data_IF_549230131705
#
_entry.id   IF_549230131705
#
_cell.length_a   1.000
_cell.length_b   1.000
_cell.length_c   1.000
_cell.angle_alpha   90.00
_cell.angle_beta   90.00
_cell.angle_gamma   90.00
#
_symmetry.space_group_name_H-M   'P 1'
#
loop_
_entity.id
_entity.type
_entity.pdbx_description
1 polymer ?
#
# COMPACT_ATOMS: atom_id res chain seq x y z
N UNK A 1 -13.81 -4.19 -8.73
CA UNK A 1 -13.38 -2.61 -8.15
C UNK A 1 -14.75 -2.31 -7.86
N UNK A 2 -15.53 -1.76 -6.43
CA UNK A 2 -16.56 -1.58 -6.40
C UNK A 2 -16.76 0.33 -5.96
N UNK A 3 -17.59 0.96 -5.37
CA UNK A 3 -18.03 1.90 -5.52
C UNK A 3 -18.36 2.05 -3.70
N UNK A 4 -17.89 2.85 -3.11
CA UNK A 4 -18.65 3.66 -1.86
C UNK A 4 -19.35 4.73 -2.19
N UNK A 5 -20.69 5.26 -2.09
CA UNK A 5 -20.64 6.41 -2.60
C UNK A 5 -21.95 7.15 -1.31
N UNK A 6 -21.55 7.99 -0.80
CA UNK A 6 -21.89 9.14 0.11
C UNK A 6 -22.23 10.61 -0.11
N UNK A 7 -23.39 10.98 -0.08
CA UNK A 7 -23.48 12.42 -0.40
C UNK A 7 -23.02 12.74 -1.47
N UNK A 8 -22.99 12.09 -2.41
CA UNK A 8 -22.73 12.39 -4.06
C UNK A 8 -21.06 11.81 -4.16
N UNK A 9 -19.86 11.64 -3.24
CA UNK A 9 -18.85 11.66 -3.35
C UNK A 9 -18.96 10.01 -3.64
N UNK A 10 -18.31 9.78 -4.62
CA UNK A 10 -17.95 8.20 -5.18
C UNK A 10 -16.50 7.95 -4.61
N UNK A 11 -16.16 6.98 -4.22
CA UNK A 11 -15.12 6.32 -3.64
C UNK A 11 -14.52 4.66 -3.88
N UNK A 12 -13.89 4.84 -5.16
CA UNK A 12 -13.34 3.76 -5.59
C UNK A 12 -12.38 2.37 -4.58
N UNK A 13 -13.32 1.28 -4.02
CA UNK A 13 -12.42 -0.05 -3.51
C UNK A 13 -12.57 -1.05 -4.38
N UNK A 14 -11.85 -1.95 -3.34
CA UNK A 14 -12.25 -3.74 -3.80
C UNK A 14 -12.95 -4.33 -3.39
N UNK A 15 -13.92 -4.82 -4.18
CA UNK A 15 -15.32 -5.64 -3.39
C UNK A 15 -15.31 -6.23 -2.15
N UNK A 16 -14.30 -7.44 -2.09
CA UNK A 16 -13.85 -7.26 -0.61
C UNK A 16 -13.55 -6.36 0.28
N UNK A 17 -12.84 -5.58 0.13
CA UNK A 17 -12.63 -4.04 1.27
C UNK A 17 -14.27 -3.76 1.46
N UNK A 18 -14.73 -3.52 0.58
CA UNK A 18 -16.17 -2.82 0.70
C UNK A 18 -17.32 -3.59 1.14
N UNK A 19 -17.35 -4.81 0.97
CA UNK A 19 -17.95 -5.70 1.50
C UNK A 19 -18.07 -6.15 3.21
N UNK A 20 -16.24 -6.12 3.92
CA UNK A 20 -15.94 -6.20 4.89
C UNK A 20 -16.46 -4.67 5.31
N UNK A 21 -16.53 -3.47 5.13
CA UNK A 21 -16.98 -2.08 5.13
C UNK A 21 -18.54 -2.11 5.20
N UNK A 22 -18.91 -2.42 4.26
CA UNK A 22 -20.57 -2.36 4.48
C UNK A 22 -21.42 -3.30 5.55
N UNK A 23 -21.25 -4.65 6.30
CA UNK A 23 -20.86 -5.12 7.07
C UNK A 23 -21.03 -4.34 8.63
N UNK A 24 -19.70 -3.40 8.83
CA UNK A 24 -19.48 -2.94 10.44
C UNK A 24 -20.08 -1.17 10.41
N UNK A 25 -20.59 -0.81 8.60
CA UNK A 25 -21.00 0.28 8.90
C UNK A 25 -22.55 0.30 8.96
N UNK A 26 -23.75 -0.90 8.15
CA UNK A 26 -24.78 -1.17 8.77
C UNK A 26 -24.75 -1.68 9.96
N UNK A 27 -24.03 -2.18 10.84
CA UNK A 27 -24.02 -2.82 11.82
C UNK A 27 -23.56 -0.93 12.94
N UNK A 28 -23.32 0.00 12.49
CA UNK A 28 -23.41 0.92 13.54
C UNK A 28 -24.05 2.31 13.39
N UNK A 29 -24.81 2.00 11.83
CA UNK A 29 -26.07 2.84 11.33
C UNK A 29 -27.43 2.12 12.06
N UNK A 30 -27.43 0.84 12.09
CA UNK A 30 -28.55 0.43 12.88
C UNK A 30 -28.64 0.48 14.19
N UNK A 31 -27.48 0.96 15.09
CA UNK A 31 -27.59 1.61 16.45
C UNK A 31 -27.73 2.69 16.21
N UNK A 32 -27.61 4.30 15.40
CA UNK A 32 -27.99 5.40 15.13
C UNK A 32 -26.50 5.97 15.41
N UNK A 33 -25.34 5.26 15.38
CA UNK A 33 -24.04 5.79 15.53
C UNK A 33 -23.34 6.46 14.62
N UNK A 34 -23.40 7.78 14.73
CA UNK A 34 -22.25 8.31 13.75
C UNK A 34 -21.03 8.29 13.54
N UNK A 35 -20.15 8.04 12.70
CA UNK A 35 -18.72 7.54 13.00
C UNK A 35 -17.77 8.18 11.93
N UNK A 36 -16.54 8.60 12.27
CA UNK A 36 -15.53 8.94 11.32
C UNK A 36 -15.11 8.30 10.73
N UNK A 37 -14.91 7.78 9.23
CA UNK A 37 -14.67 6.63 8.62
C UNK A 37 -13.18 7.45 7.68
N UNK A 38 -11.58 6.69 7.82
CA UNK A 38 -10.43 7.23 7.57
C UNK A 38 -10.58 6.14 6.74
N UNK A 39 -9.62 6.38 5.58
CA UNK A 39 -8.66 5.64 4.49
C UNK A 39 -7.14 6.20 4.10
N UNK A 40 -6.27 5.19 3.27
CA UNK A 40 -4.86 5.90 2.45
C UNK A 40 -5.12 5.86 1.09
N UNK A 41 -4.85 7.04 0.45
CA UNK A 41 -5.26 6.53 -1.01
C UNK A 41 -3.84 5.94 -1.41
N UNK A 42 -3.58 4.66 -2.13
CA UNK A 42 -2.90 4.28 -3.04
C UNK A 42 -1.37 4.97 -3.56
N UNK A 43 -0.05 4.94 -3.50
CA UNK A 43 0.67 5.95 -4.16
C UNK A 43 0.55 6.49 -4.93
N UNK A 44 -0.03 5.85 -5.65
CA UNK A 44 -0.38 6.10 -7.51
C UNK A 44 -1.07 7.29 -7.44
N UNK A 45 -1.99 7.67 -6.65
CA UNK A 45 -2.64 8.88 -6.50
C UNK A 45 -2.32 10.20 -5.52
N UNK A 46 -1.45 9.72 -5.44
CA UNK A 46 -0.78 10.96 -4.52
C UNK A 46 -1.08 10.80 -2.80
N UNK A 47 0.36 10.36 -2.38
CA UNK A 47 0.42 10.38 -0.99
C UNK A 47 -0.27 11.09 0.08
N UNK A 48 -1.49 10.34 0.44
CA UNK A 48 -2.83 11.28 1.09
C UNK A 48 -3.76 10.46 1.77
N UNK A 49 -4.56 10.99 3.02
CA UNK A 49 -5.36 10.13 3.85
C UNK A 49 -6.79 10.86 3.57
N UNK A 50 -8.19 10.51 3.43
CA UNK A 50 -9.14 11.32 2.94
C UNK A 50 -9.89 10.40 4.70
N UNK A 51 -10.80 10.85 4.74
CA UNK A 51 -11.86 11.12 5.91
C UNK A 51 -13.56 11.67 5.85
N UNK A 52 -13.95 11.16 6.40
CA UNK A 52 -15.91 11.16 5.90
C UNK A 52 -16.13 10.89 7.17
N UNK A 53 -17.40 11.92 7.16
CA UNK A 53 -18.10 11.60 8.82
C UNK A 53 -19.34 10.91 8.21
N UNK A 54 -19.45 9.56 8.90
CA UNK A 54 -21.14 8.73 8.35
C UNK A 54 -22.12 8.88 9.20
N UNK A 55 -23.21 9.37 8.94
CA UNK A 55 -24.43 9.67 9.67
C UNK A 55 -25.69 8.85 8.79
N UNK A 56 -26.36 8.36 10.64
CA UNK A 56 -27.32 7.50 9.80
C UNK A 56 -28.57 8.14 9.38
N UNK A 57 -28.81 9.22 8.92
CA UNK A 57 -29.85 10.13 7.92
C UNK A 57 -29.07 10.83 6.21
N UNK A 58 -27.62 10.21 6.37
CA UNK A 58 -26.95 10.26 4.88
C UNK A 58 -27.46 9.05 4.27
N UNK A 59 -27.78 9.49 2.69
CA UNK A 59 -27.70 8.39 1.79
C UNK A 59 -26.78 7.83 1.55
N UNK A 60 -26.71 6.39 1.81
CA UNK A 60 -25.42 5.70 1.39
C UNK A 60 -25.73 4.30 1.10
N UNK A 61 -24.53 4.43 -0.24
CA UNK A 61 -24.61 3.30 -1.12
C UNK A 61 -23.37 2.14 -1.58
N UNK A 62 -23.90 1.16 -1.51
CA UNK A 62 -22.55 0.66 -2.06
C UNK A 62 -22.99 -0.31 -2.84
N UNK A 63 -22.03 0.06 -4.14
CA UNK A 63 -22.29 -0.20 -5.39
C UNK A 63 -21.16 -1.63 -5.71
N UNK A 64 -21.46 -2.76 -6.02
CA UNK A 64 -20.34 -3.81 -6.23
C UNK A 64 -20.33 -4.08 -7.83
N UNK A 65 -18.96 -4.16 -8.57
CA UNK A 65 -18.73 -4.46 -9.63
C UNK A 65 -19.10 -6.29 -10.07
N UNK A 66 -19.07 -7.22 -9.14
CA UNK A 66 -19.05 -8.76 -9.65
C UNK A 66 -20.32 -9.23 -8.70
N UNK A 67 -21.04 -10.03 -9.27
CA UNK A 67 -22.11 -11.08 -8.82
C UNK A 67 -22.09 -11.78 -7.99
N UNK A 68 -20.52 -11.78 -7.85
CA UNK A 68 -20.34 -13.29 -6.60
C UNK A 68 -19.70 -12.54 -5.38
N UNK A 69 -20.79 -12.57 -4.48
CA UNK A 69 -20.13 -12.38 -2.62
C UNK A 69 -18.49 -12.17 -2.61
N UNK A 70 -18.16 -11.55 -1.88
CA UNK A 70 -16.88 -11.76 -2.08
C UNK A 70 -16.59 -12.74 -0.23
N UNK A 71 -15.43 -13.77 0.02
CA UNK A 71 -15.56 -14.63 1.22
C UNK A 71 -15.30 -13.48 2.74
N UNK A 72 -15.91 -13.66 3.57
CA UNK A 72 -15.25 -12.96 4.88
C UNK A 72 -14.17 -13.30 5.29
N UNK A 73 -13.49 -12.61 5.65
CA UNK A 73 -12.14 -13.02 7.15
C UNK A 73 -12.77 -12.17 8.03
N UNK A 74 -12.98 -13.05 9.04
CA UNK A 74 -13.76 -12.84 10.62
C UNK A 74 -12.47 -12.15 11.16
N UNK A 75 -11.67 -12.20 11.12
CA UNK A 75 -10.69 -11.72 12.11
C UNK A 75 -10.32 -10.48 11.39
N UNK A 76 -10.10 -10.21 9.98
CA UNK A 76 -10.22 -8.65 9.44
C UNK A 76 -11.52 -7.83 10.09
N UNK A 77 -12.82 -8.96 9.75
CA UNK A 77 -13.57 -7.93 10.57
C UNK A 77 -13.93 -7.46 11.66
N UNK A 78 -13.28 -8.48 12.37
CA UNK A 78 -13.42 -8.44 14.26
C UNK A 78 -12.49 -6.89 14.13
N UNK A 79 -10.88 -6.65 13.47
CA UNK A 79 -10.16 -5.81 13.37
C UNK A 79 -10.93 -4.08 13.50
N UNK A 80 -11.54 -4.37 12.00
CA UNK A 80 -12.30 -3.31 11.27
C UNK A 80 -13.58 -2.75 12.57
N UNK A 81 -14.31 -3.70 13.07
CA UNK A 81 -15.17 -3.53 13.98
C UNK A 81 -14.46 -2.90 15.36
N UNK A 82 -13.44 -3.56 15.74
CA UNK A 82 -13.06 -2.79 17.13
C UNK A 82 -12.22 -1.03 16.78
N UNK A 83 -11.83 -1.09 15.66
CA UNK A 83 -11.36 0.37 14.50
C UNK A 83 -12.87 1.42 14.80
N UNK A 84 -13.69 0.61 14.00
CA UNK A 84 -15.13 1.61 14.14
C UNK A 84 -15.90 2.07 15.45
N UNK A 85 -15.53 0.85 16.33
CA UNK A 85 -15.96 1.78 18.08
C UNK A 85 -14.88 2.08 18.86
N UNK A 86 -13.82 2.30 18.16
CA UNK A 86 -12.70 3.71 19.18
C UNK A 86 -12.82 4.91 18.78
N UNK A 87 -12.36 5.79 19.41
CA UNK A 87 -12.36 7.11 19.95
C UNK A 87 -11.98 7.64 17.84
N UNK A 88 -11.20 7.40 17.16
CA UNK A 88 -10.56 7.11 16.13
C UNK A 88 -11.31 6.90 14.91
N UNK A 89 -12.30 6.52 14.94
CA UNK A 89 -13.31 5.17 14.12
C UNK A 89 -12.93 4.55 13.37
N UNK A 90 -13.32 4.46 12.23
CA UNK A 90 -13.57 3.09 11.32
C UNK A 90 -11.91 3.49 10.17
N UNK A 91 -10.92 2.98 10.71
CA UNK A 91 -9.72 3.26 9.65
C UNK A 91 -9.87 1.89 8.70
N UNK A 92 -9.91 1.68 7.56
CA UNK A 92 -10.04 1.27 6.72
C UNK A 92 -7.89 0.94 6.48
N UNK A 93 -8.28 -0.34 6.60
CA UNK A 93 -6.82 -0.99 6.24
C UNK A 93 -6.80 -2.27 4.82
N UNK A 94 -6.22 -2.70 4.77
CA UNK A 94 -5.94 -3.60 3.23
C UNK A 94 -6.00 -4.75 4.77
N UNK A 95 -6.58 -6.32 4.28
CA UNK A 95 -6.69 -7.42 4.91
C UNK A 95 -4.82 -7.75 5.66
N UNK A 96 -4.45 -7.36 3.95
CA UNK A 96 -2.96 -8.04 4.73
C UNK A 96 -2.08 -6.97 5.35
N UNK A 97 -2.66 -5.34 5.32
CA UNK A 97 -1.86 -4.52 5.93
C UNK A 97 -1.33 -4.79 7.58
N UNK A 98 -1.48 -5.78 8.44
CA UNK A 98 -1.41 -6.20 9.65
C UNK A 98 -0.24 -6.96 9.80
N UNK A 99 0.01 -8.18 8.63
CA UNK A 99 1.30 -8.94 8.67
C UNK A 99 2.72 -8.23 8.07
N UNK A 100 2.76 -7.00 7.84
CA UNK A 100 3.84 -6.22 7.48
C UNK A 100 4.72 -5.69 9.26
N UNK A 101 3.58 -5.05 9.91
CA UNK A 101 4.35 -4.44 10.97
C UNK A 101 4.66 -5.46 12.34
N UNK A 102 4.37 -6.98 11.71
CA UNK A 102 5.23 -7.94 13.11
C UNK A 102 5.86 -8.82 12.77
N UNK A 103 6.75 -8.44 11.66
CA UNK A 103 8.05 -9.66 11.24
C UNK A 103 9.04 -8.41 11.78
N UNK A 104 9.64 -9.37 12.55
CA UNK A 104 11.28 -8.44 13.55
C UNK A 104 12.41 -9.25 12.53
N UNK A 105 12.45 -8.65 11.47
CA UNK A 105 13.69 -9.37 10.90
C UNK A 105 14.10 -10.37 9.61
N UNK A 106 13.54 -9.93 8.21
CA UNK A 106 14.34 -10.12 6.93
C UNK A 106 15.49 -9.69 6.93
N UNK A 107 16.45 -9.72 7.69
CA UNK A 107 17.71 -8.75 7.70
C UNK A 107 17.99 -9.91 5.91
N UNK A 108 18.40 -8.79 5.15
CA UNK A 108 18.42 -9.60 3.60
C UNK A 108 20.15 -10.17 3.76
N UNK A 109 20.28 -11.69 3.96
CA UNK A 109 21.38 -12.36 4.22
C UNK A 109 22.06 -12.22 2.88
N UNK A 110 23.18 -11.25 2.69
CA UNK A 110 23.81 -10.88 1.76
C UNK A 110 24.41 -12.65 1.35
N UNK A 111 23.71 -12.90 0.47
CA UNK A 111 24.16 -14.61 -0.52
C UNK A 111 25.78 -14.22 -0.99
N UNK A 112 26.98 -14.92 -0.13
CA UNK A 112 28.27 -14.43 -0.51
C UNK A 112 28.27 -16.00 -0.54
N UNK A 113 28.46 -16.23 -1.88
CA UNK A 113 29.05 -17.45 -2.40
C UNK A 113 30.50 -17.46 -3.20
N UNK A 114 31.52 -17.92 -2.93
CA UNK A 114 32.53 -17.45 -3.83
C UNK A 114 32.48 -18.43 -5.12
N UNK A 115 32.14 -17.68 -5.83
CA UNK A 115 32.82 -18.45 -7.29
C UNK A 115 34.72 -18.23 -7.61
N UNK A 116 35.04 -19.22 -6.62
CA UNK A 116 36.84 -19.53 -7.20
C UNK A 116 36.60 -20.90 -8.24
N UNK A 117 37.22 -19.91 -9.68
CA UNK A 117 38.45 -21.18 -10.24
C UNK A 117 38.58 -20.59 -11.56
N UNK A 118 39.93 -20.50 -11.74
CA UNK A 118 41.24 -20.51 -12.19
C UNK A 118 41.31 -19.28 -13.39
N UNK A 119 42.63 -18.57 -12.94
CA UNK A 119 43.49 -18.19 -13.49
C UNK A 119 43.63 -19.08 -15.07
N UNK A 120 43.80 -17.68 -15.83
CA UNK A 120 44.47 -17.62 -17.15
C UNK A 120 45.89 -16.30 -17.34
N UNK A 121 46.85 -17.02 -16.94
CA UNK A 121 48.30 -16.06 -17.12
C UNK A 121 48.73 -16.34 -18.12
N UNK A 122 48.43 -14.80 -18.81
CA UNK A 122 49.12 -14.44 -20.43
C UNK A 122 49.78 -13.53 -19.86
N UNK A 123 51.32 -14.58 -19.95
CA UNK A 123 52.69 -13.25 -20.20
C UNK A 123 52.72 -12.29 -20.90
N UNK A 124 53.47 -11.40 -20.46
CA UNK A 124 53.93 -10.10 -21.61
C UNK A 124 54.17 -9.85 -22.67
N UNK A 125 53.88 -8.41 -22.99
CA UNK A 125 54.73 -7.84 -23.60
C UNK A 125 54.95 -6.65 -23.45
N UNK A 126 56.37 -5.77 -23.25
CA UNK A 126 56.97 -5.19 -22.77
C UNK A 126 56.99 -3.97 -24.08
N UNK A 127 57.07 -2.44 -23.56
CA UNK A 127 57.24 -1.42 -24.31
C UNK A 127 56.26 -0.75 -24.51
N UNK A 128 56.50 0.81 -23.99
CA UNK A 128 56.46 2.35 -24.41
C UNK A 128 55.19 2.51 -25.62
N UNK A 129 54.63 3.54 -25.15
CA UNK A 129 54.94 5.16 -25.70
C UNK A 129 53.85 5.75 -24.59
N UNK A 130 54.55 6.86 -23.92
CA UNK A 130 54.41 8.01 -23.35
C UNK A 130 53.49 9.06 -24.41
N UNK A 131 52.14 9.23 -24.69
CA UNK A 131 51.88 10.45 -25.36
C UNK A 131 51.29 11.74 -24.36
N UNK A 132 52.48 12.46 -24.01
CA UNK A 132 51.99 13.69 -23.67
C UNK A 132 51.13 14.82 -24.00
N UNK A 133 50.16 15.00 -23.59
CA UNK A 133 49.27 15.52 -24.55
C UNK A 133 49.64 17.10 -23.85
N UNK A 134 49.71 18.05 -25.25
CA UNK A 134 50.30 19.51 -24.74
C UNK A 134 48.42 20.06 -25.02
N UNK A 135 48.36 20.93 -23.81
CA UNK A 135 47.18 22.33 -23.91
C UNK A 135 48.15 23.34 -24.09
N UNK A 136 47.24 23.99 -24.86
CA UNK A 136 47.93 25.18 -25.59
C UNK A 136 46.37 26.04 -25.40
N UNK A 137 46.08 26.75 -24.38
CA UNK A 137 44.95 27.67 -24.74
C UNK A 137 45.68 29.25 -25.85
N UNK A 138 44.73 29.59 -26.33
CA UNK A 138 44.86 31.22 -26.57
C UNK A 138 43.58 32.05 -27.15
N UNK A 139 43.51 33.37 -25.75
CA UNK A 139 42.30 33.81 -25.71
C UNK A 139 43.08 34.87 -26.85
N UNK A 140 41.81 35.21 -26.87
CA UNK A 140 41.84 36.70 -27.54
C UNK A 140 41.71 37.27 -29.53
#
# INVERSE_FOLDING_TARGET
>A
MGSFIYDGAEVEMDDRTLTHLQIVIVRKLRLSEGFAMSWAFSPDFGSGRASVWIHPTIPLHFKFSGSRVPSINPVWLAELTESANSSRGLIVTAENSLYEATVPGHQNRSQSHPKRVEQVTVERRQDDRFLVSPVIGASR
#
